data_IF_590445144881
#
_entry.id   IF_590445144881
#
_cell.length_a   1.000
_cell.length_b   1.000
_cell.length_c   1.000
_cell.angle_alpha   90.00
_cell.angle_beta   90.00
_cell.angle_gamma   90.00
#
_symmetry.space_group_name_H-M   'P 1'
#
loop_
_entity.id
_entity.type
_entity.pdbx_description
1 polymer ?
#
# COMPACT_ATOMS: atom_id res chain seq x y z
N UNK A 1 4.12 -7.06 -8.02
CA UNK A 1 3.17 -6.26 -7.55
C UNK A 1 2.76 -5.02 -7.48
N UNK A 2 3.67 -3.85 -7.88
CA UNK A 2 3.39 -2.81 -8.23
C UNK A 2 2.87 -2.11 -9.87
N UNK A 3 3.39 -3.47 -10.91
CA UNK A 3 2.83 -3.24 -11.83
C UNK A 3 0.89 -4.17 -12.01
N UNK A 4 0.58 -4.77 -11.14
CA UNK A 4 -0.87 -5.29 -10.81
C UNK A 4 -1.40 -3.94 -10.20
N UNK A 5 -0.79 -3.28 -9.15
CA UNK A 5 -1.44 -1.72 -8.69
C UNK A 5 -1.24 -1.15 -9.19
N UNK A 6 -0.33 -0.25 -10.15
CA UNK A 6 -0.63 0.34 -11.69
C UNK A 6 -1.67 0.00 -12.65
N UNK A 7 -1.78 -1.15 -12.60
CA UNK A 7 -3.23 -1.40 -13.71
C UNK A 7 -4.62 -1.41 -12.75
N UNK A 8 -4.49 -1.08 -11.52
CA UNK A 8 -5.81 -1.55 -10.89
C UNK A 8 -6.23 -2.94 -10.63
N UNK A 9 -5.42 -3.92 -10.83
CA UNK A 9 -5.74 -5.49 -10.43
C UNK A 9 -5.21 -5.57 -8.93
N UNK A 10 -6.85 -5.74 -8.15
CA UNK A 10 -7.20 -6.00 -6.83
C UNK A 10 -6.49 -7.39 -6.33
N UNK A 11 -7.42 -8.41 -8.04
CA UNK A 11 -7.28 -10.34 -7.56
C UNK A 11 -6.21 -10.22 -7.75
N UNK A 12 -5.54 -9.81 -8.77
CA UNK A 12 -3.94 -10.35 -9.13
C UNK A 12 -2.59 -10.13 -7.88
N UNK A 13 -3.25 -8.55 -7.02
CA UNK A 13 -2.24 -8.58 -6.41
C UNK A 13 -2.63 -9.15 -5.18
N UNK A 14 -4.04 -10.16 -4.92
CA UNK A 14 -4.33 -11.05 -3.92
C UNK A 14 -3.77 -12.37 -3.98
N UNK A 15 -3.31 -12.86 -5.64
CA UNK A 15 -2.97 -13.57 -5.71
C UNK A 15 -1.10 -13.68 -5.72
N UNK A 16 -0.85 -12.73 -6.18
CA UNK A 16 0.66 -12.63 -6.10
C UNK A 16 1.35 -12.76 -4.52
N UNK A 17 0.11 -11.88 -3.55
CA UNK A 17 0.62 -11.95 -2.39
C UNK A 17 0.52 -13.82 -1.85
N UNK A 18 -0.62 -14.31 -2.52
CA UNK A 18 -0.81 -15.71 -1.21
C UNK A 18 -0.01 -16.33 -2.26
N UNK A 19 0.69 -16.41 -3.40
CA UNK A 19 1.72 -17.25 -4.04
C UNK A 19 2.83 -16.79 -3.29
N UNK A 20 3.35 -16.16 -2.04
CA UNK A 20 4.29 -15.76 -1.44
C UNK A 20 5.00 -14.65 -2.11
N UNK A 21 4.76 -13.82 -2.95
CA UNK A 21 5.53 -12.32 -3.27
C UNK A 21 5.90 -11.64 -2.09
N UNK A 22 7.15 -11.17 -2.01
CA UNK A 22 7.38 -9.94 -0.70
C UNK A 22 6.20 -9.19 -1.36
N UNK A 23 5.44 -8.65 -0.09
CA UNK A 23 4.62 -7.40 -0.36
C UNK A 23 5.23 -6.20 0.36
N UNK A 24 6.09 -6.41 0.89
CA UNK A 24 7.29 -5.60 1.81
C UNK A 24 8.16 -4.87 0.94
N UNK A 25 8.77 -5.44 -0.38
CA UNK A 25 9.74 -5.11 -1.05
C UNK A 25 9.65 -3.94 -1.59
N UNK A 26 10.80 -3.12 -1.80
CA UNK A 26 11.29 -1.73 -1.83
C UNK A 26 11.55 -1.71 -3.54
N UNK A 27 10.73 -1.21 -3.94
CA UNK A 27 10.61 -0.84 -5.59
C UNK A 27 12.32 -0.38 -5.79
N UNK A 28 13.02 -1.06 -6.73
CA UNK A 28 13.94 -0.81 -7.07
C UNK A 28 14.39 0.70 -7.91
N UNK A 29 13.03 1.00 -8.21
CA UNK A 29 13.50 2.44 -9.47
C UNK A 29 12.75 3.38 -8.44
N UNK A 30 13.22 4.57 -8.28
CA UNK A 30 12.47 5.89 -7.81
C UNK A 30 10.44 5.99 -8.30
N UNK A 31 10.26 5.27 -9.06
CA UNK A 31 9.06 5.78 -9.38
C UNK A 31 7.94 4.88 -9.15
N UNK A 32 8.44 4.11 -8.52
CA UNK A 32 6.89 3.69 -7.41
C UNK A 32 7.29 3.57 -5.89
N UNK A 33 7.98 4.91 -5.80
CA UNK A 33 7.81 5.44 -4.22
C UNK A 33 7.91 4.19 -3.15
N UNK A 34 8.44 3.26 -3.02
CA UNK A 34 8.75 2.25 -2.25
C UNK A 34 8.16 0.84 -2.23
N UNK A 35 7.36 0.62 -0.90
CA UNK A 35 6.62 -0.39 -0.77
C UNK A 35 5.60 -0.87 -2.13
N UNK A 36 4.92 -1.88 -2.28
CA UNK A 36 3.40 -1.82 -2.74
C UNK A 36 2.05 -1.07 -2.28
N UNK A 37 2.68 -1.10 -0.46
CA UNK A 37 1.88 -0.55 0.28
C UNK A 37 1.95 1.22 0.42
N UNK A 38 2.78 1.83 0.01
CA UNK A 38 3.32 2.82 -0.43
C UNK A 38 2.84 3.29 -1.91
N UNK A 39 3.42 2.51 -2.57
CA UNK A 39 2.66 2.57 -4.11
C UNK A 39 1.40 3.09 -4.28
N UNK A 40 0.50 1.58 -3.68
CA UNK A 40 -0.85 2.01 -3.98
C UNK A 40 -1.55 3.51 -3.52
N UNK A 41 -1.02 4.03 -1.89
CA UNK A 41 -1.42 5.09 -1.87
C UNK A 41 -0.87 6.64 -2.69
N UNK A 42 0.51 6.11 -3.38
CA UNK A 42 0.75 7.24 -4.26
C UNK A 42 0.25 7.30 -5.25
N UNK A 43 -0.14 6.28 -6.07
CA UNK A 43 -0.08 6.32 -7.02
C UNK A 43 -1.86 6.36 -7.39
N UNK A 44 -2.38 5.69 -6.61
CA UNK A 44 -4.17 5.31 -6.89
C UNK A 44 -4.08 6.74 -6.57
N UNK A 45 -5.61 7.50 -7.56
CA UNK A 45 -5.80 8.56 -7.47
C UNK A 45 -7.36 8.74 -6.45
N UNK A 46 -8.47 7.45 -6.89
CA UNK A 46 -9.39 7.69 -5.96
C UNK A 46 -9.14 6.70 -4.86
N UNK A 47 -9.74 7.82 -3.64
CA UNK A 47 -9.47 7.07 -1.88
C UNK A 47 -10.19 5.83 -1.84
N UNK A 48 -11.32 5.54 -2.29
CA UNK A 48 -12.27 4.27 -2.28
C UNK A 48 -10.67 3.20 -2.72
N UNK A 49 -10.76 3.23 -3.93
CA UNK A 49 -9.67 2.26 -4.49
C UNK A 49 -8.31 2.43 -3.73
N UNK A 50 -7.63 3.01 -3.62
CA UNK A 50 -6.98 2.65 -2.66
C UNK A 50 -6.68 2.20 -1.29
N UNK A 51 -8.30 2.38 -0.75
CA UNK A 51 -8.77 1.96 0.50
C UNK A 51 -8.58 0.28 0.21
N UNK A 52 -9.05 -0.06 -0.99
CA UNK A 52 -9.51 -1.36 -1.38
C UNK A 52 -7.43 -2.14 -1.28
N UNK A 53 -6.69 -1.91 -2.01
CA UNK A 53 -5.38 -2.07 -2.05
C UNK A 53 -4.96 -2.21 -1.01
N UNK A 54 -5.02 -0.92 0.32
CA UNK A 54 -4.40 -1.22 1.06
C UNK A 54 -4.98 -1.65 2.11
N UNK A 55 -6.17 -2.03 2.34
CA UNK A 55 -6.45 -3.12 3.11
C UNK A 55 -6.08 -4.91 2.77
N UNK A 56 -6.48 -5.28 1.09
CA UNK A 56 -5.62 -6.41 1.06
C UNK A 56 -4.16 -6.55 1.12
N UNK A 57 -3.31 -5.32 0.57
CA UNK A 57 -2.18 -5.44 1.58
C UNK A 57 -1.69 -5.30 2.88
N UNK A 58 -2.11 -5.08 3.56
CA UNK A 58 -2.57 -5.21 5.22
C UNK A 58 -2.74 -6.56 5.81
N UNK A 59 -3.57 -7.10 4.69
CA UNK A 59 -4.06 -8.56 5.26
C UNK A 59 -2.85 -9.66 4.85
N UNK A 60 -2.33 -9.31 4.01
CA UNK A 60 -1.10 -9.95 3.79
C UNK A 60 0.10 -10.03 4.53
N UNK A 61 0.38 -8.90 5.47
CA UNK A 61 1.05 -8.45 6.35
C UNK A 61 2.15 -7.69 5.65
N UNK A 62 1.49 -6.89 4.97
CA UNK A 62 2.31 -5.46 4.66
C UNK A 62 1.97 -4.48 5.47
N UNK A 63 4.01 -4.00 5.46
CA UNK A 63 4.18 -3.29 6.98
C UNK A 63 3.99 -1.51 6.66
N UNK A 64 3.01 -1.09 7.31
CA UNK A 64 2.87 0.54 6.97
C UNK A 64 4.20 1.33 7.72
N UNK A 65 4.56 1.13 8.21
CA UNK A 65 5.80 1.85 8.99
C UNK A 65 7.00 1.82 7.99
N UNK A 66 7.69 1.13 7.21
CA UNK A 66 8.87 1.37 6.04
C UNK A 66 7.74 2.18 5.35
N UNK A 67 9.27 3.26 5.63
CA UNK A 67 9.63 4.55 5.13
C UNK A 67 10.10 4.48 3.73
N UNK A 68 10.09 5.40 2.58
CA UNK A 68 10.74 5.64 1.69
C UNK A 68 10.88 6.99 1.35
N UNK A 69 12.24 7.55 1.15
CA UNK A 69 12.55 9.27 1.17
C UNK A 69 11.81 10.29 2.76
N UNK A 70 11.76 9.32 3.55
CA UNK A 70 11.55 9.81 4.98
C UNK A 70 10.14 9.81 4.58
N UNK A 71 8.82 9.05 4.12
CA UNK A 71 7.48 9.09 4.20
C UNK A 71 7.32 7.66 4.19
N UNK A 72 6.42 7.52 4.99
CA UNK A 72 5.68 5.81 5.35
C UNK A 72 4.59 6.01 4.62
N UNK A 73 3.43 4.68 4.68
CA UNK A 73 2.29 5.10 4.04
C UNK A 73 1.74 5.60 5.05
N UNK A 74 1.76 6.25 6.47
CA UNK A 74 0.53 7.10 6.93
C UNK A 74 1.17 8.71 6.63
N UNK A 75 2.24 9.36 6.05
CA UNK A 75 2.45 10.47 5.93
C UNK A 75 1.84 10.52 4.28
N UNK A 76 2.14 9.83 3.58
CA UNK A 76 1.18 9.91 2.39
C UNK A 76 -0.02 9.86 1.88
N UNK A 77 -0.87 8.86 2.59
CA UNK A 77 -2.29 8.90 3.10
C UNK A 77 -2.75 10.64 3.17
N UNK A 78 -1.81 11.22 4.36
CA UNK A 78 -2.14 12.17 5.07
C UNK A 78 -2.01 13.52 3.86
N UNK A 79 -0.90 13.38 2.95
CA UNK A 79 -0.58 14.68 2.16
C UNK A 79 -1.26 14.50 1.10
N UNK A 80 -2.37 13.21 0.79
CA UNK A 80 -2.96 13.06 -0.01
C UNK A 80 -4.71 13.48 0.42
N UNK A 81 -4.79 13.64 1.61
CA UNK A 81 -6.22 13.46 2.60
C UNK A 81 -7.12 12.46 2.48
N UNK A 82 -6.39 11.52 1.98
CA UNK A 82 -7.14 10.40 2.41
C UNK A 82 -7.70 9.16 3.39
N UNK A 83 -8.53 10.08 4.16
CA UNK A 83 -8.77 10.15 5.31
C UNK A 83 -9.48 8.26 5.80
N UNK A 84 -10.33 7.63 4.88
CA UNK A 84 -10.55 6.34 5.03
C UNK A 84 -9.29 5.23 4.78
N UNK A 85 -7.79 5.83 4.07
CA UNK A 85 -6.78 4.86 4.16
C UNK A 85 -6.32 5.32 5.37
N UNK A 86 -6.32 6.43 5.87
CA UNK A 86 -5.79 6.87 7.82
C UNK A 86 -6.50 6.02 8.70
N UNK A 87 -7.87 5.79 8.48
CA UNK A 87 -8.38 5.02 9.15
C UNK A 87 -8.41 3.22 9.52
N UNK A 88 -7.49 2.66 7.97
CA UNK A 88 -7.64 1.16 8.02
C UNK A 88 -6.00 1.11 8.54
N UNK A 89 -5.58 2.13 8.09
CA UNK A 89 -3.84 2.18 8.66
C UNK A 89 -4.12 2.15 10.32
N UNK A 90 -4.98 2.99 10.76
CA UNK A 90 -4.90 3.14 12.34
C UNK A 90 -5.53 1.90 13.25
N UNK A 91 -6.48 1.55 12.63
CA UNK A 91 -7.18 -0.34 12.79
C UNK A 91 -6.05 -1.29 12.86
N UNK A 92 -4.82 -0.84 12.26
CA UNK A 92 -4.07 -2.05 12.11
C UNK A 92 -3.37 -1.96 13.17
N UNK A 93 -2.69 -0.73 13.78
CA UNK A 93 -1.89 -0.81 14.58
C UNK A 93 -2.67 -1.19 15.63
N UNK A 94 -3.65 -0.82 16.24
CA UNK A 94 -3.99 -1.28 17.35
C UNK A 94 -4.12 -2.93 17.44
N UNK A 95 -4.31 -4.10 16.22
CA UNK A 95 -3.99 -5.42 16.17
C UNK A 95 -2.68 -6.04 16.81
N UNK A 96 -1.74 -5.37 16.78
CA UNK A 96 -0.43 -5.74 17.24
C UNK A 96 0.51 -4.98 18.16
#
# INVERSE_FOLDING_TARGET
>A
MHGAIAGYQLETVNLLAFQGADVNRICPTSDCKGTPLNFAIYWILQEEDAAAFVATLLKHGANPRISYEGKNAFDWAREKGYGKVIAILEQTRRKN
#
